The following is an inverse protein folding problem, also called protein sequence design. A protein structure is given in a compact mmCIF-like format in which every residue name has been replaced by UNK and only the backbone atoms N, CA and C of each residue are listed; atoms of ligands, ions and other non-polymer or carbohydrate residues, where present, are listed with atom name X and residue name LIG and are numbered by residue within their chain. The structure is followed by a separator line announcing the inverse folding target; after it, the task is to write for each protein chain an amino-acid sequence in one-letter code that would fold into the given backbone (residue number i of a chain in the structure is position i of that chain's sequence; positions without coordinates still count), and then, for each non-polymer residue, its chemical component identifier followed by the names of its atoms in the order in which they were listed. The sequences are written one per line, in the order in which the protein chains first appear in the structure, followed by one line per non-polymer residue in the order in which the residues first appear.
data_IF_199093887192
#
_entry.id   IF_199093887192
#
_cell.length_a   1.000
_cell.length_b   1.000
_cell.length_c   1.000
_cell.angle_alpha   90.00
_cell.angle_beta   90.00
_cell.angle_gamma   90.00
#
_symmetry.space_group_name_H-M   'P 1'
#
loop_
_entity.id
_entity.type
_entity.pdbx_description
1 polymer ?
#
# COMPACT_ATOMS: atom_id res chain seq x y z
N UNK A 1 8.23 1.07 -24.91
CA UNK A 1 7.46 0.91 -24.81
C UNK A 1 7.43 1.07 -23.24
N UNK A 2 5.85 1.34 -22.61
CA UNK A 2 5.91 1.39 -21.16
C UNK A 2 5.05 -0.09 -20.69
N UNK A 3 5.83 -0.94 -20.08
CA UNK A 3 5.30 -2.58 -19.35
C UNK A 3 3.55 -2.10 -18.79
N UNK A 4 2.97 -2.94 -19.35
CA UNK A 4 1.51 -3.52 -18.66
C UNK A 4 1.80 -3.98 -16.82
N UNK A 5 1.18 -2.78 -15.83
CA UNK A 5 1.29 -3.72 -14.51
C UNK A 5 -0.18 -4.20 -14.05
N UNK A 6 -0.66 -4.81 -14.13
CA UNK A 6 -1.80 -5.37 -13.24
C UNK A 6 -1.51 -5.29 -11.59
N UNK A 7 -2.76 -4.22 -11.20
CA UNK A 7 -2.22 -4.30 -9.94
C UNK A 7 -3.78 -5.24 -9.00
N UNK A 8 -3.35 -6.01 -8.35
CA UNK A 8 -4.55 -6.83 -7.92
C UNK A 8 -4.65 -6.26 -6.61
N UNK A 9 -4.78 -5.14 -5.60
CA UNK A 9 -5.30 -5.25 -4.55
C UNK A 9 -5.62 -3.60 -4.81
N UNK A 10 -5.64 -2.78 -3.57
CA UNK A 10 -6.13 -1.67 -3.12
C UNK A 10 -4.83 -1.27 -2.21
N UNK A 11 -4.07 -0.07 -3.54
CA UNK A 11 -2.73 0.56 -2.90
C UNK A 11 -3.05 2.15 -2.83
N UNK A 12 -2.45 2.68 -2.19
CA UNK A 12 -2.59 4.29 -2.26
C UNK A 12 -2.71 4.89 -3.39
N UNK A 13 -3.49 6.27 -3.24
CA UNK A 13 -3.39 7.65 -4.43
C UNK A 13 -1.77 7.99 -4.90
N UNK A 14 -0.82 7.93 -4.33
CA UNK A 14 0.74 8.31 -4.20
C UNK A 14 1.24 7.07 -5.31
N UNK A 15 1.34 5.53 -4.57
CA UNK A 15 1.35 4.23 -5.33
C UNK A 15 1.24 4.55 -6.75
N UNK A 16 -0.40 4.65 -6.85
CA UNK A 16 -0.93 5.06 -8.34
C UNK A 16 -0.32 5.99 -8.98
N UNK A 17 0.08 7.23 -8.71
CA UNK A 17 0.45 8.33 -9.43
C UNK A 17 2.38 7.80 -9.66
N UNK A 18 2.78 7.22 -9.02
CA UNK A 18 4.46 6.54 -9.12
C UNK A 18 4.04 5.54 -10.18
N UNK A 19 3.32 4.62 -10.17
CA UNK A 19 3.44 3.54 -11.04
C UNK A 19 2.81 4.54 -12.68
N UNK A 20 1.78 4.92 -12.70
CA UNK A 20 1.76 5.52 -13.92
C UNK A 20 2.63 6.55 -14.70
N UNK A 21 3.41 7.16 -13.65
CA UNK A 21 4.86 7.54 -14.64
C UNK A 21 5.63 7.17 -15.64
N UNK A 22 5.72 5.61 -15.26
CA UNK A 22 6.71 4.68 -16.01
C UNK A 22 5.89 3.46 -16.04
N UNK A 23 4.63 3.21 -16.51
CA UNK A 23 3.82 1.86 -16.61
C UNK A 23 2.57 2.26 -17.34
N UNK A 24 2.10 1.30 -18.12
CA UNK A 24 0.66 1.38 -18.22
C UNK A 24 -0.04 0.89 -17.20
N UNK A 25 -0.63 1.44 -15.85
CA UNK A 25 -0.87 0.53 -14.73
C UNK A 25 -2.54 0.05 -15.27
N UNK A 26 -3.15 -1.21 -14.64
CA UNK A 26 -4.46 -1.16 -14.75
C UNK A 26 -5.49 -2.06 -13.61
N UNK A 27 -5.94 -1.86 -12.76
CA UNK A 27 -6.74 -2.36 -11.98
C UNK A 27 -7.18 -3.53 -12.31
N UNK A 28 -6.81 -4.88 -11.06
CA UNK A 28 -7.40 -6.45 -11.48
C UNK A 28 -9.14 -5.91 -10.88
N UNK A 29 -10.30 -6.37 -12.25
CA UNK A 29 -11.27 -6.38 -12.12
C UNK A 29 -12.36 -7.34 -11.15
N UNK A 30 -10.98 -8.97 -11.13
CA UNK A 30 -11.69 -9.90 -10.79
C UNK A 30 -11.64 -9.63 -9.01
N UNK A 31 -12.31 -10.73 -8.42
CA UNK A 31 -11.95 -10.74 -7.25
C UNK A 31 -10.57 -10.70 -6.26
N UNK A 32 -10.61 -9.25 -5.57
CA UNK A 32 -8.89 -9.50 -4.30
C UNK A 32 -8.75 -10.52 -3.54
N UNK A 33 -7.69 -11.56 -3.27
CA UNK A 33 -7.52 -12.08 -2.30
C UNK A 33 -6.09 -12.77 -1.86
N UNK A 34 -5.11 -12.26 -0.68
CA UNK A 34 -4.21 -12.57 -0.43
C UNK A 34 -4.15 -12.97 1.02
N UNK A 35 -3.13 -14.77 0.45
CA UNK A 35 -2.22 -15.16 -0.69
C UNK A 35 -3.36 -15.50 -2.12
N UNK A 36 -2.45 -15.21 -3.19
CA UNK A 36 -3.07 -15.75 -4.29
C UNK A 36 -3.77 -17.32 -4.26
N UNK A 37 -4.96 -17.63 -4.38
CA UNK A 37 -5.14 -18.96 -3.94
C UNK A 37 -4.66 -19.56 -5.39
N UNK A 38 -4.58 -21.12 -4.99
CA UNK A 38 -4.36 -22.27 -6.42
C UNK A 38 -5.62 -22.10 -7.43
N UNK A 39 -5.12 -22.18 -8.29
CA UNK A 39 -5.95 -22.26 -9.70
C UNK A 39 -6.58 -20.15 -9.97
N UNK A 40 -5.69 -19.72 -9.80
CA UNK A 40 -5.97 -18.34 -9.88
C UNK A 40 -6.15 -17.41 -11.33
N UNK A 41 -6.24 -17.22 -11.89
CA UNK A 41 -6.71 -17.41 -13.54
C UNK A 41 -5.05 -16.55 -13.82
N UNK A 42 -4.51 -15.92 -13.13
CA UNK A 42 -3.14 -15.41 -13.69
C UNK A 42 -1.91 -16.50 -13.44
N UNK A 43 -2.36 -16.83 -12.56
CA UNK A 43 -1.51 -18.09 -11.61
C UNK A 43 -0.93 -19.17 -12.93
N UNK A 44 0.55 -18.96 -13.49
CA UNK A 44 0.51 -20.10 -14.44
C UNK A 44 0.86 -19.79 -15.52
N UNK A 45 0.58 -18.78 -16.11
CA UNK A 45 0.42 -18.05 -17.68
C UNK A 45 2.24 -17.44 -17.68
N UNK A 46 2.55 -17.71 -18.87
CA UNK A 46 3.41 -17.79 -19.37
C UNK A 46 4.12 -16.53 -19.58
N UNK A 47 3.61 -15.39 -19.07
CA UNK A 47 4.04 -13.98 -19.88
C UNK A 47 3.44 -13.06 -18.45
N UNK A 48 2.79 -13.36 -17.48
CA UNK A 48 2.86 -13.18 -16.17
C UNK A 48 3.74 -13.02 -15.46
N UNK A 49 4.36 -12.17 -14.31
CA UNK A 49 5.42 -12.13 -13.29
C UNK A 49 4.44 -12.18 -12.36
N UNK A 50 4.59 -12.44 -11.13
CA UNK A 50 3.88 -12.55 -9.96
C UNK A 50 5.12 -11.99 -8.98
N UNK A 51 4.13 -11.02 -8.17
CA UNK A 51 4.79 -10.41 -6.80
C UNK A 51 4.03 -10.52 -5.75
N UNK A 52 4.29 -11.33 -4.64
CA UNK A 52 3.77 -11.58 -3.11
C UNK A 52 3.64 -10.30 -2.73
N UNK A 53 2.90 -9.11 -2.70
CA UNK A 53 2.57 -8.04 -1.91
C UNK A 53 4.25 -7.75 -1.26
N UNK A 54 5.04 -7.87 -1.76
CA UNK A 54 6.93 -7.27 -1.68
C UNK A 54 6.79 -5.62 -2.52
N UNK A 55 6.24 -4.60 -3.23
CA UNK A 55 6.54 -3.55 -3.42
C UNK A 55 7.62 -2.87 -2.23
N UNK A 56 6.92 -2.57 -1.47
CA UNK A 56 7.29 -1.99 -0.27
C UNK A 56 8.53 -2.82 0.66
N UNK A 57 8.46 -3.99 0.54
CA UNK A 57 9.46 -4.83 1.25
C UNK A 57 10.31 -4.78 0.85
N UNK A 58 11.59 -3.91 1.58
CA UNK A 58 12.83 -3.77 1.80
C UNK A 58 13.07 -3.31 3.53
N UNK A 59 14.87 -4.15 3.55
CA UNK A 59 15.07 -3.78 4.94
C UNK A 59 14.70 -2.92 6.01
N UNK A 60 15.57 -1.35 5.03
CA UNK A 60 15.67 -0.03 5.30
C UNK A 60 13.48 0.48 5.41
N UNK A 61 13.27 -0.02 4.46
CA UNK A 61 11.52 0.11 4.24
C UNK A 61 10.69 -0.30 5.77
N UNK A 62 10.98 -1.40 5.93
CA UNK A 62 10.38 -2.02 7.07
C UNK A 62 10.61 -1.74 8.40
N UNK A 63 12.13 -1.58 8.31
CA UNK A 63 12.67 -0.88 9.62
C UNK A 63 12.12 1.14 9.64
N UNK A 64 11.93 1.67 8.90
CA UNK A 64 11.31 3.36 8.97
C UNK A 64 9.88 2.60 9.13
N UNK A 65 8.95 1.51 8.73
CA UNK A 65 7.48 1.34 8.74
C UNK A 65 7.65 1.15 10.47
N UNK A 66 8.42 0.44 10.86
CA UNK A 66 7.94 0.00 12.41
C UNK A 66 8.81 1.11 13.10
N UNK A 67 9.77 1.82 12.75
CA UNK A 67 9.85 2.76 13.91
C UNK A 67 8.98 3.93 14.00
N UNK A 68 8.10 4.54 12.75
CA UNK A 68 7.95 5.32 12.25
C UNK A 68 6.45 5.11 13.11
N UNK A 69 5.88 3.66 13.16
CA UNK A 69 4.50 3.63 14.38
C UNK A 69 4.57 3.70 15.44
N UNK A 70 5.73 2.87 16.15
CA UNK A 70 5.93 2.96 17.07
C UNK A 70 6.05 4.52 17.75
N UNK A 71 6.81 5.52 17.05
CA UNK A 71 7.01 6.59 17.33
C UNK A 71 5.81 7.42 17.47
N UNK A 72 4.72 7.14 17.26
CA UNK A 72 3.57 7.64 16.17
C UNK A 72 2.87 7.55 17.51
N UNK A 73 2.68 6.28 17.68
CA UNK A 73 1.85 5.48 19.07
C UNK A 73 2.19 6.62 20.52
N UNK A 74 3.39 6.60 20.63
CA UNK A 74 3.92 7.27 21.75
C UNK A 74 3.63 8.71 22.23
N UNK A 75 3.60 9.06 20.53
CA UNK A 75 3.48 11.06 20.27
C UNK A 75 2.08 10.88 20.80
N UNK A 76 0.93 10.15 20.42
CA UNK A 76 -0.73 10.06 20.85
C UNK A 76 -0.52 9.92 22.00
N UNK A 77 0.27 9.15 22.67
CA UNK A 77 -0.25 8.43 24.34
C UNK A 77 0.46 9.56 25.00
N UNK A 78 1.13 10.37 24.79
CA UNK A 78 1.71 11.70 25.38
C UNK A 78 1.13 12.81 25.07
N UNK A 79 -0.19 12.71 24.54
CA UNK A 79 -1.10 14.00 24.56
C UNK A 79 -1.24 15.06 23.45
N UNK A 80 0.29 14.48 22.36
CA UNK A 80 0.23 15.45 20.98
C UNK A 80 -0.84 14.85 19.80
N UNK A 81 -0.40 15.81 19.25
CA UNK A 81 -1.13 15.01 17.54
C UNK A 81 0.11 14.73 16.26
N UNK A 82 -0.87 13.45 16.04
CA UNK A 82 0.05 12.69 15.12
C UNK A 82 0.44 13.61 14.06
N UNK A 83 1.83 12.63 13.40
CA UNK A 83 2.64 14.11 12.63
C UNK A 83 1.91 13.87 11.18
N UNK A 84 1.53 12.31 10.87
CA UNK A 84 0.87 11.76 9.97
C UNK A 84 -0.58 11.56 9.67
N UNK A 85 -1.29 12.02 9.89
CA UNK A 85 -2.61 11.59 10.07
C UNK A 85 -3.32 11.52 8.77
N UNK A 86 -4.01 10.59 8.57
CA UNK A 86 -4.47 10.20 7.09
C UNK A 86 -6.29 10.59 7.34
N UNK A 87 -6.33 11.37 8.65
CA UNK A 87 -8.40 11.59 8.61
C UNK A 87 -7.93 13.17 9.80
N UNK A 88 -7.17 14.17 9.05
CA UNK A 88 -7.31 15.28 9.61
C UNK A 88 -7.98 15.81 10.71
N UNK A 89 -9.64 16.07 9.81
CA UNK A 89 -10.59 16.71 10.54
C UNK A 89 -11.01 15.55 12.02
N UNK A 90 -10.53 14.52 12.64
CA UNK A 90 -10.78 14.15 13.39
C UNK A 90 -9.61 14.06 14.54
N UNK A 91 -8.94 14.91 14.40
CA UNK A 91 -8.13 15.54 15.23
C UNK A 91 -8.99 17.17 15.93
N UNK A 92 -10.10 17.58 15.40
CA UNK A 92 -10.48 18.52 15.99
C UNK A 92 -11.12 17.59 16.93
N UNK A 93 -10.73 17.99 18.28
CA UNK A 93 -11.85 17.75 19.56
C UNK A 93 -13.42 18.23 19.63
N UNK A 94 -14.45 17.49 19.88
CA UNK A 94 -15.74 17.99 20.00
C UNK A 94 -15.72 18.72 20.93
N UNK A 95 -16.15 19.92 21.11
CA UNK A 95 -16.60 21.03 22.60
C UNK A 95 -17.59 19.91 23.42
N UNK A 96 -16.42 19.40 24.43
CA UNK A 96 -16.98 18.66 25.42
C UNK A 96 -17.69 19.69 26.66
#
# INVERSE_FOLDING_TARGET
MKPKVLVTEPIHQVGWNLLAAETEAVAWAGPQAEPIRPGHPLAGLPNVLLTPHLGSVTEDGLMRMARAAAEEVLRVLQGEAPRYPVNPEALVKPNR
#
